data_IF_455748563771
#
_entry.id   IF_455748563771
#
_cell.length_a   1.000
_cell.length_b   1.000
_cell.length_c   1.000
_cell.angle_alpha   90.00
_cell.angle_beta   90.00
_cell.angle_gamma   90.00
#
_symmetry.space_group_name_H-M   'P 1'
#
loop_
_entity.id
_entity.type
_entity.pdbx_description
1 polymer ?
#
# COMPACT_ATOMS: atom_id res chain seq x y z
N UNK A 1 47.06 21.55 -0.73
CA UNK A 1 46.88 21.28 -1.58
C UNK A 1 46.95 22.98 -2.36
N UNK A 2 47.62 23.17 -3.36
CA UNK A 2 47.43 24.35 -4.29
C UNK A 2 46.43 24.37 -4.84
N UNK A 3 45.46 25.28 -4.97
CA UNK A 3 44.18 25.60 -5.50
C UNK A 3 43.85 25.53 -7.25
N UNK A 4 45.38 25.48 -7.16
CA UNK A 4 44.77 24.95 -8.95
C UNK A 4 44.80 23.73 -9.13
N UNK A 5 45.24 22.66 -8.08
CA UNK A 5 45.42 21.13 -8.75
C UNK A 5 43.53 20.71 -8.55
N UNK A 6 42.81 21.92 -8.03
CA UNK A 6 41.51 21.75 -7.31
C UNK A 6 40.50 21.91 -8.49
N UNK A 7 40.95 22.79 -9.58
CA UNK A 7 40.38 23.76 -10.35
C UNK A 7 40.30 22.41 -11.97
N UNK A 8 41.63 21.85 -12.29
CA UNK A 8 41.53 21.04 -12.93
C UNK A 8 41.11 19.65 -12.63
N UNK A 9 41.16 19.16 -11.39
CA UNK A 9 40.16 17.91 -10.76
C UNK A 9 38.72 18.04 -11.30
N UNK A 10 38.11 19.24 -10.97
CA UNK A 10 36.89 19.36 -11.38
C UNK A 10 36.99 19.68 -12.98
N UNK A 11 37.91 19.62 -14.33
CA UNK A 11 37.45 19.58 -15.20
C UNK A 11 37.93 18.12 -15.85
N UNK A 12 38.76 17.48 -14.77
CA UNK A 12 38.86 15.85 -15.45
C UNK A 12 37.53 14.99 -15.07
N UNK A 13 36.34 15.78 -13.95
CA UNK A 13 34.96 15.09 -14.12
C UNK A 13 33.91 15.35 -14.84
N UNK A 14 34.09 16.24 -16.01
CA UNK A 14 33.37 17.13 -16.52
C UNK A 14 33.42 15.96 -18.01
N UNK A 15 32.04 15.45 -18.95
CA UNK A 15 32.20 15.05 -19.90
C UNK A 15 32.52 15.36 -20.78
N UNK A 16 33.04 16.92 -21.00
CA UNK A 16 33.78 17.75 -21.78
C UNK A 16 35.30 17.86 -21.69
N UNK A 17 36.10 17.01 -20.90
CA UNK A 17 37.20 17.41 -20.83
C UNK A 17 38.00 16.46 -21.81
N UNK A 18 39.15 17.54 -22.31
CA UNK A 18 39.48 17.31 -23.02
C UNK A 18 41.37 17.76 -22.53
N UNK A 19 41.60 16.26 -22.40
CA UNK A 19 42.99 16.14 -22.15
C UNK A 19 44.20 17.10 -22.35
N UNK A 20 44.32 17.44 -23.71
CA UNK A 20 45.36 17.79 -24.41
C UNK A 20 45.12 19.44 -24.16
N UNK A 21 43.88 19.89 -23.54
CA UNK A 21 43.79 21.47 -23.33
C UNK A 21 44.29 21.43 -22.00
N UNK A 22 44.67 20.69 -21.32
CA UNK A 22 44.06 20.66 -19.34
C UNK A 22 45.57 21.68 -19.14
N UNK A 23 46.65 21.78 -19.84
CA UNK A 23 47.41 22.66 -19.50
C UNK A 23 46.82 24.78 -19.56
N UNK A 24 46.32 24.62 -21.01
CA UNK A 24 45.83 25.64 -21.13
C UNK A 24 44.69 26.50 -20.58
N UNK A 25 43.53 25.36 -19.80
CA UNK A 25 42.85 26.17 -18.89
C UNK A 25 43.49 26.49 -17.59
N UNK A 26 44.38 25.68 -17.16
CA UNK A 26 45.59 25.81 -15.84
C UNK A 26 45.87 27.23 -16.06
N UNK A 27 46.70 27.43 -17.36
CA UNK A 27 47.47 28.72 -17.43
C UNK A 27 46.52 30.09 -17.55
N UNK A 28 45.03 29.87 -17.96
CA UNK A 28 44.17 30.52 -18.10
C UNK A 28 43.27 31.13 -16.74
N UNK A 29 43.28 29.43 -15.80
CA UNK A 29 42.57 30.40 -14.07
C UNK A 29 44.00 31.00 -13.52
N UNK A 30 44.95 30.57 -14.28
CA UNK A 30 46.11 31.45 -13.36
C UNK A 30 46.40 32.54 -13.51
N UNK A 31 46.48 32.76 -15.09
CA UNK A 31 46.62 34.43 -15.53
C UNK A 31 45.11 35.08 -15.25
N UNK A 32 43.97 34.55 -14.91
CA UNK A 32 42.41 35.59 -14.79
C UNK A 32 42.72 35.67 -13.04
N UNK A 33 43.09 34.97 -12.37
CA UNK A 33 43.66 34.97 -10.64
C UNK A 33 44.57 36.08 -10.81
N UNK A 34 45.75 36.57 -11.37
CA UNK A 34 46.71 36.70 -11.25
C UNK A 34 46.28 38.56 -11.95
N UNK A 35 45.18 38.68 -13.02
CA UNK A 35 44.70 39.90 -13.40
C UNK A 35 43.90 40.35 -12.55
N UNK A 36 43.07 39.90 -11.60
CA UNK A 36 42.08 40.48 -10.94
C UNK A 36 42.36 40.83 -9.53
N UNK A 37 43.85 40.72 -9.46
CA UNK A 37 44.36 41.18 -7.90
C UNK A 37 45.84 42.35 -8.76
N UNK A 38 46.15 42.14 -9.82
CA UNK A 38 47.66 43.23 -10.39
C UNK A 38 46.90 44.10 -10.92
N UNK A 39 45.78 44.74 -10.94
CA UNK A 39 45.09 45.53 -11.51
C UNK A 39 44.81 46.84 -10.42
N UNK A 40 44.82 46.01 -9.06
CA UNK A 40 43.97 47.37 -8.22
C UNK A 40 45.32 47.50 -7.12
N UNK A 41 45.34 49.01 -6.80
CA UNK A 41 46.27 49.06 -6.06
C UNK A 41 46.14 48.71 -4.63
N UNK A 42 46.73 49.24 -3.20
CA UNK A 42 46.85 48.03 -1.98
C UNK A 42 45.54 48.63 -1.38
N UNK A 43 44.78 49.70 -1.29
CA UNK A 43 43.98 49.89 -0.70
C UNK A 43 42.60 49.57 -1.51
N UNK A 44 42.25 48.85 -2.74
CA UNK A 44 41.60 48.37 -3.54
C UNK A 44 41.54 47.05 -3.32
N UNK A 45 42.60 46.44 -3.15
CA UNK A 45 43.32 44.75 -2.63
C UNK A 45 42.45 44.70 -1.48
N UNK A 46 42.75 45.34 -0.32
CA UNK A 46 42.24 45.15 0.95
C UNK A 46 40.51 45.33 1.02
N UNK A 47 39.57 46.35 -0.10
CA UNK A 47 38.54 46.10 0.05
C UNK A 47 37.60 45.17 -1.23
N UNK A 48 38.24 44.93 -1.79
CA UNK A 48 37.91 43.90 -2.27
C UNK A 48 37.94 42.28 -1.73
N UNK A 49 39.26 42.32 -0.85
CA UNK A 49 39.27 40.80 0.31
C UNK A 49 37.97 41.27 0.94
N UNK A 50 37.63 41.96 1.12
CA UNK A 50 36.72 42.14 2.65
C UNK A 50 35.22 41.56 1.58
N UNK A 51 35.05 42.78 0.34
CA UNK A 51 33.69 42.24 -0.65
C UNK A 51 33.87 41.37 -1.07
N UNK A 52 34.91 40.22 -1.29
CA UNK A 52 34.54 39.17 -1.51
C UNK A 52 34.74 38.08 -0.52
N UNK A 53 34.29 38.48 1.04
CA UNK A 53 34.33 37.37 1.88
C UNK A 53 32.64 37.68 2.09
N UNK A 54 32.69 38.43 1.99
CA UNK A 54 30.92 39.11 2.27
C UNK A 54 29.90 38.54 1.61
N UNK A 55 30.09 38.45 -0.28
CA UNK A 55 29.50 38.05 -0.88
C UNK A 55 29.33 35.96 -0.66
N UNK A 56 30.76 36.08 -0.35
CA UNK A 56 31.25 34.14 -0.02
C UNK A 56 30.02 33.64 1.10
N UNK A 57 29.92 34.96 2.34
CA UNK A 57 29.43 34.85 3.23
C UNK A 57 28.11 34.04 3.12
N UNK A 58 27.06 35.65 2.60
CA UNK A 58 25.86 35.97 2.04
C UNK A 58 25.31 34.71 1.31
N UNK A 59 25.99 34.13 0.35
CA UNK A 59 25.88 32.82 -0.65
C UNK A 59 25.61 31.53 -0.12
N UNK A 60 26.76 31.53 0.94
CA UNK A 60 26.71 30.07 1.83
C UNK A 60 25.51 30.55 2.80
N UNK A 61 25.01 31.75 2.97
CA UNK A 61 23.59 31.54 4.09
C UNK A 61 22.52 31.32 3.28
N UNK A 62 22.64 31.73 2.34
CA UNK A 62 21.19 31.46 1.31
C UNK A 62 21.23 30.18 1.08
N UNK A 63 22.39 29.18 0.77
CA UNK A 63 22.36 27.99 0.28
C UNK A 63 22.32 26.79 0.96
N UNK A 64 22.59 27.11 2.41
CA UNK A 64 21.91 26.60 3.47
C UNK A 64 20.54 26.94 4.04
N UNK A 65 19.64 28.28 3.73
CA UNK A 65 18.35 28.34 3.63
C UNK A 65 17.94 27.78 2.90
N UNK A 66 17.93 27.31 1.58
CA UNK A 66 17.57 26.57 0.22
C UNK A 66 17.44 25.05 0.92
N UNK A 67 18.45 24.40 1.26
CA UNK A 67 18.35 23.29 2.07
C UNK A 67 18.02 23.04 3.26
N UNK A 68 18.49 23.89 3.72
CA UNK A 68 17.06 23.79 5.33
C UNK A 68 15.31 24.04 4.82
N UNK A 69 14.72 24.47 3.65
CA UNK A 69 14.15 24.40 3.13
C UNK A 69 14.04 23.25 2.38
N UNK A 70 14.63 22.66 1.76
CA UNK A 70 14.02 21.13 0.86
C UNK A 70 14.26 20.18 1.67
N UNK A 71 15.17 19.96 3.19
CA UNK A 71 15.23 18.78 3.95
C UNK A 71 13.64 18.66 4.96
N UNK A 72 13.33 20.09 5.12
CA UNK A 72 11.99 20.35 5.76
C UNK A 72 10.84 19.51 4.52
N UNK A 73 10.86 20.15 3.65
CA UNK A 73 10.01 19.42 2.52
C UNK A 73 9.75 18.29 2.45
N UNK A 74 11.27 16.81 2.52
CA UNK A 74 11.22 16.39 2.52
C UNK A 74 10.84 15.57 3.89
N UNK A 75 11.00 16.12 4.83
CA UNK A 75 10.49 15.34 6.03
C UNK A 75 8.95 15.47 5.91
N UNK A 76 8.21 16.79 5.68
CA UNK A 76 7.03 16.80 5.73
C UNK A 76 6.39 15.40 4.66
N UNK A 77 6.56 15.08 3.81
CA UNK A 77 6.61 14.08 2.42
C UNK A 77 6.65 12.57 3.28
N UNK A 78 7.84 12.86 3.67
CA UNK A 78 7.51 11.34 4.52
C UNK A 78 6.63 11.28 5.38
N UNK A 79 6.92 12.03 6.64
CA UNK A 79 5.55 12.04 7.42
C UNK A 79 4.17 11.77 6.79
N UNK A 80 3.86 12.24 6.11
CA UNK A 80 2.14 12.29 5.13
C UNK A 80 2.51 10.58 4.71
N UNK A 81 3.49 10.48 3.65
CA UNK A 81 4.03 9.19 3.56
C UNK A 81 3.39 8.16 4.21
N UNK A 82 4.24 8.23 5.72
CA UNK A 82 3.80 7.44 6.97
C UNK A 82 2.34 7.15 7.55
N UNK A 83 1.89 8.16 7.76
CA UNK A 83 0.11 8.74 8.01
C UNK A 83 -0.43 8.11 6.99
N UNK A 84 -0.01 8.04 5.74
CA UNK A 84 -1.44 7.41 5.04
C UNK A 84 -1.07 5.91 4.71
N UNK A 85 -0.22 5.55 5.16
CA UNK A 85 0.70 3.84 5.45
C UNK A 85 -0.26 3.50 6.39
N UNK A 86 -0.51 4.39 7.88
CA UNK A 86 -1.01 3.75 9.22
C UNK A 86 -2.54 3.62 8.77
N UNK A 87 -3.36 5.16 7.64
CA UNK A 87 -4.32 4.54 7.56
C UNK A 87 -4.74 3.54 6.84
N UNK A 88 -4.22 3.12 5.84
CA UNK A 88 -4.26 1.90 5.22
C UNK A 88 -3.93 0.61 5.92
N UNK A 89 -3.71 1.13 7.18
CA UNK A 89 -3.14 -0.65 7.70
C UNK A 89 -4.30 -0.57 9.00
N UNK A 90 -4.53 0.41 9.41
CA UNK A 90 -5.99 0.93 10.50
C UNK A 90 -7.04 -0.05 9.51
N UNK A 91 -7.55 0.79 8.86
CA UNK A 91 -8.75 0.20 7.42
C UNK A 91 -8.24 -0.77 7.37
N UNK A 92 -7.41 -1.71 6.65
CA UNK A 92 -7.39 -2.75 6.57
C UNK A 92 -7.74 -4.08 8.10
N UNK A 93 -7.21 -3.67 8.97
CA UNK A 93 -7.70 -4.28 10.34
C UNK A 93 -9.22 -4.47 10.44
N UNK A 94 -9.56 -2.90 10.69
CA UNK A 94 -11.11 -2.81 11.05
C UNK A 94 -11.87 -3.67 9.97
N UNK A 95 -11.87 -3.80 8.29
CA UNK A 95 -12.43 -4.49 7.28
C UNK A 95 -12.15 -6.12 7.73
N UNK A 96 -10.75 -6.52 8.21
CA UNK A 96 -10.50 -8.10 8.56
C UNK A 96 -11.32 -8.41 9.57
N UNK A 97 -11.91 -7.79 11.06
CA UNK A 97 -12.19 -7.55 11.89
C UNK A 97 -13.99 -7.98 11.36
N UNK A 98 -14.35 -7.00 11.03
CA UNK A 98 -15.91 -6.71 10.07
C UNK A 98 -16.07 -8.27 9.39
N UNK A 99 -15.22 -8.79 8.70
CA UNK A 99 -15.24 -9.65 7.83
C UNK A 99 -15.39 -10.94 9.11
N UNK A 100 -14.54 -11.22 10.20
CA UNK A 100 -14.63 -12.04 11.11
C UNK A 100 -15.63 -12.42 11.34
N UNK A 101 -16.06 -10.86 11.69
CA UNK A 101 -17.86 -10.58 12.78
C UNK A 101 -18.91 -11.39 11.84
N UNK A 102 -19.21 -10.91 10.60
CA UNK A 102 -20.23 -11.22 9.70
C UNK A 102 -19.83 -12.53 9.66
N UNK A 103 -18.63 -13.59 9.60
CA UNK A 103 -18.34 -14.81 9.06
C UNK A 103 -18.48 -15.49 10.54
N UNK A 104 -18.35 -14.97 11.82
CA UNK A 104 -19.08 -16.12 13.11
C UNK A 104 -20.67 -15.28 13.23
N UNK A 105 -21.26 -14.31 12.95
CA UNK A 105 -22.90 -14.44 12.79
C UNK A 105 -23.65 -15.33 12.04
N UNK A 106 -22.73 -15.16 10.36
CA UNK A 106 -23.59 -15.73 9.61
C UNK A 106 -23.40 -17.56 9.80
N UNK A 107 -22.58 -18.19 10.63
CA UNK A 107 -22.29 -19.28 11.04
C UNK A 107 -23.20 -19.76 12.37
N UNK A 108 -23.59 -18.76 13.06
CA UNK A 108 -24.18 -18.68 13.93
C UNK A 108 -25.81 -18.99 13.75
N UNK A 109 -26.22 -18.52 12.61
CA UNK A 109 -27.29 -18.15 11.71
C UNK A 109 -27.66 -19.29 11.24
N UNK A 110 -26.83 -19.85 10.54
CA UNK A 110 -26.88 -21.69 9.64
C UNK A 110 -27.08 -22.94 10.76
N UNK A 111 -26.28 -22.18 12.07
CA UNK A 111 -26.36 -23.25 13.35
C UNK A 111 -27.86 -23.31 13.40
N UNK A 112 -28.77 -21.89 13.90
CA UNK A 112 -29.86 -21.80 14.04
C UNK A 112 -31.13 -22.26 13.58
N UNK A 113 -30.78 -22.07 12.08
CA UNK A 113 -31.79 -22.98 10.76
C UNK A 113 -31.63 -24.25 11.00
N UNK A 114 -29.99 -24.70 10.95
CA UNK A 114 -29.84 -26.26 11.37
C UNK A 114 -30.74 -27.02 12.36
N UNK A 115 -30.77 -26.42 13.84
CA UNK A 115 -31.16 -26.68 14.81
C UNK A 115 -33.18 -26.38 14.62
N UNK A 116 -33.58 -25.49 13.85
CA UNK A 116 -34.97 -25.71 14.04
C UNK A 116 -35.45 -26.64 12.98
N UNK A 117 -34.75 -27.02 11.89
CA UNK A 117 -34.81 -27.91 10.68
C UNK A 117 -35.02 -29.19 11.34
N UNK A 118 -33.80 -29.56 12.29
CA UNK A 118 -33.77 -30.90 13.00
C UNK A 118 -35.23 -30.79 13.77
N UNK A 119 -35.89 -29.85 14.48
CA UNK A 119 -36.71 -29.79 15.47
C UNK A 119 -38.00 -30.31 14.49
N UNK A 120 -38.32 -29.54 13.37
CA UNK A 120 -39.41 -30.15 12.52
C UNK A 120 -39.57 -31.11 12.26
N UNK A 121 -38.33 -31.90 12.10
CA UNK A 121 -38.18 -33.42 11.36
C UNK A 121 -38.55 -34.32 12.21
N UNK A 122 -38.39 -33.85 13.56
CA UNK A 122 -38.66 -34.66 14.95
C UNK A 122 -40.46 -34.63 14.77
N UNK A 123 -40.86 -33.17 15.15
CA UNK A 123 -42.04 -33.16 15.22
C UNK A 123 -43.18 -33.53 14.64
N UNK A 124 -42.77 -33.74 13.13
CA UNK A 124 -43.12 -34.72 11.96
C UNK A 124 -43.53 -35.72 12.07
N UNK A 125 -42.00 -36.28 12.29
CA UNK A 125 -41.83 -37.39 12.63
C UNK A 125 -42.81 -38.13 13.71
N UNK A 126 -43.11 -37.48 14.71
CA UNK A 126 -43.37 -37.79 16.01
C UNK A 126 -45.15 -37.42 15.46
N UNK A 127 -45.51 -36.89 15.35
CA UNK A 127 -47.13 -36.54 14.78
C UNK A 127 -47.52 -37.71 13.87
N UNK A 128 -46.32 -37.97 12.67
CA UNK A 128 -46.82 -39.05 11.57
C UNK A 128 -47.05 -40.64 12.20
N UNK A 129 -46.18 -40.76 13.32
CA UNK A 129 -45.96 -41.75 14.38
C UNK A 129 -47.62 -42.14 15.13
N UNK A 130 -47.77 -41.05 15.29
CA UNK A 130 -49.29 -41.16 16.42
C UNK A 130 -50.68 -40.75 15.47
N UNK A 131 -50.55 -40.61 14.36
CA UNK A 131 -51.59 -40.61 13.28
C UNK A 131 -51.33 -41.96 12.92
N UNK A 132 -50.07 -43.06 12.72
CA UNK A 132 -50.44 -44.48 12.36
C UNK A 132 -50.76 -45.10 13.71
N UNK A 133 -50.71 -45.10 14.76
CA UNK A 133 -51.05 -45.28 15.96
C UNK A 133 -52.82 -45.36 16.17
N UNK A 134 -52.82 -44.07 15.90
CA UNK A 134 -54.63 -43.67 16.40
C UNK A 134 -55.28 -44.66 15.13
N UNK A 135 -54.99 -44.63 13.68
CA UNK A 135 -55.32 -45.54 12.82
C UNK A 135 -55.45 -47.29 13.01
N UNK A 136 -54.40 -47.62 13.76
CA UNK A 136 -54.40 -49.09 13.60
C UNK A 136 -55.33 -48.91 15.11
N UNK A 137 -55.22 -47.98 15.80
CA UNK A 137 -55.65 -48.42 17.37
C UNK A 137 -57.75 -48.50 16.95
N UNK A 138 -58.23 -47.28 16.32
CA UNK A 138 -59.17 -46.97 15.48
C UNK A 138 -59.79 -48.19 15.03
N UNK A 139 -59.04 -49.24 14.02
CA UNK A 139 -59.13 -50.27 13.15
C UNK A 139 -59.32 -51.28 14.09
N UNK A 140 -58.94 -51.52 14.86
CA UNK A 140 -58.86 -52.88 15.64
C UNK A 140 -59.68 -52.58 16.34
N UNK A 141 -60.63 -51.85 16.98
CA UNK A 141 -61.74 -51.45 17.94
C UNK A 141 -62.53 -51.53 16.67
N UNK A 142 -62.49 -51.48 15.81
CA UNK A 142 -63.60 -51.79 14.86
C UNK A 142 -64.00 -53.12 14.56
N UNK A 143 -62.65 -53.88 14.41
CA UNK A 143 -62.48 -54.88 14.18
C UNK A 143 -62.80 -56.14 15.46
N UNK A 144 -62.98 -55.50 16.27
CA UNK A 144 -62.93 -56.20 18.06
C UNK A 144 -64.49 -55.83 18.19
N UNK A 145 -65.12 -54.69 17.77
CA UNK A 145 -66.83 -54.60 17.86
C UNK A 145 -67.26 -55.40 17.05
N UNK A 146 -67.26 -55.89 15.94
CA UNK A 146 -67.76 -57.12 15.09
C UNK A 146 -68.48 -58.05 15.94
N UNK A 147 -69.38 -58.24 16.25
CA UNK A 147 -70.34 -59.27 16.66
C UNK A 147 -70.05 -60.21 16.04
N UNK A 148 -69.83 -61.81 16.50
CA UNK A 148 -69.87 -63.11 15.99
C UNK A 148 -71.00 -63.56 16.40
N UNK A 149 -71.79 -63.70 15.63
CA UNK A 149 -73.39 -64.48 15.72
C UNK A 149 -73.20 -65.59 16.41
N UNK A 150 -74.46 -65.67 17.58
CA UNK A 150 -74.57 -66.62 18.47
C UNK A 150 -74.76 -67.79 17.62
N UNK A 151 -75.61 -68.11 17.04
CA UNK A 151 -76.10 -69.22 15.95
C UNK A 151 -74.66 -69.91 15.13
N UNK A 152 -73.80 -69.65 15.32
CA UNK A 152 -72.77 -70.35 14.44
C UNK A 152 -71.93 -71.59 15.25
N UNK A 153 -71.63 -72.47 14.70
CA UNK A 153 -71.36 -73.77 15.25
C UNK A 153 -70.05 -73.24 15.53
N UNK A 154 -69.39 -73.98 16.56
CA UNK A 154 -68.26 -73.73 17.09
C UNK A 154 -66.96 -73.66 16.26
N UNK A 155 -67.03 -74.31 15.52
CA UNK A 155 -66.04 -74.50 14.29
C UNK A 155 -65.63 -73.07 13.55
N UNK A 156 -67.34 -72.39 13.03
CA UNK A 156 -66.61 -71.42 12.57
C UNK A 156 -67.11 -70.27 13.32
N UNK A 157 -67.27 -70.29 14.62
CA UNK A 157 -66.86 -69.27 15.55
C UNK A 157 -65.24 -69.38 15.83
N UNK A 158 -64.80 -70.63 15.64
CA UNK A 158 -63.17 -70.39 15.94
C UNK A 158 -62.34 -69.65 14.70
N UNK A 159 -63.17 -69.98 13.45
CA UNK A 159 -62.14 -69.41 12.20
C UNK A 159 -62.69 -68.12 12.22
N UNK A 160 -63.96 -67.59 12.07
CA UNK A 160 -63.83 -65.94 12.59
C UNK A 160 -63.29 -65.57 13.94
N UNK A 161 -62.88 -65.78 14.87
CA UNK A 161 -61.76 -65.03 15.58
C UNK A 161 -60.95 -65.55 15.06
N UNK A 162 -60.08 -66.49 14.52
CA UNK A 162 -58.59 -66.68 14.12
C UNK A 162 -58.66 -65.49 13.03
N UNK A 163 -59.55 -65.39 12.05
CA UNK A 163 -59.33 -64.25 11.12
C UNK A 163 -59.21 -62.93 11.63
N UNK A 164 -59.85 -62.29 12.56
CA UNK A 164 -59.99 -61.50 13.51
C UNK A 164 -58.72 -61.07 13.59
N UNK A 165 -58.32 -61.84 14.58
CA UNK A 165 -56.95 -62.11 14.94
C UNK A 165 -55.52 -61.97 14.10
N UNK A 166 -55.68 -62.83 12.91
CA UNK A 166 -54.86 -62.64 11.88
C UNK A 166 -54.91 -61.58 11.39
N UNK A 167 -56.11 -60.75 11.32
CA UNK A 167 -56.31 -58.93 10.59
C UNK A 167 -55.23 -58.31 11.67
N UNK A 168 -55.48 -58.09 12.92
CA UNK A 168 -55.36 -57.58 13.83
C UNK A 168 -53.67 -57.64 13.97
N UNK A 169 -53.13 -59.05 13.88
CA UNK A 169 -52.21 -58.98 13.30
C UNK A 169 -51.05 -58.23 12.56
N UNK A 170 -51.96 -58.79 11.54
CA UNK A 170 -51.34 -57.99 9.82
C UNK A 170 -51.32 -56.49 10.49
N UNK A 171 -52.65 -55.65 10.68
CA UNK A 171 -52.50 -54.08 11.56
C UNK A 171 -51.49 -53.56 12.47
N UNK A 172 -50.99 -54.04 13.39
CA UNK A 172 -50.03 -54.29 14.16
C UNK A 172 -48.63 -54.45 13.39
N UNK A 173 -48.25 -55.34 12.56
CA UNK A 173 -46.77 -55.24 11.80
C UNK A 173 -47.07 -54.31 10.81
N UNK A 174 -48.07 -54.11 10.03
CA UNK A 174 -47.96 -52.96 9.00
C UNK A 174 -47.70 -51.15 9.48
N UNK A 175 -48.39 -51.43 11.02
CA UNK A 175 -48.03 -50.04 11.57
C UNK A 175 -46.65 -49.92 11.82
N UNK A 176 -46.35 -51.24 12.37
CA UNK A 176 -44.65 -51.19 12.76
C UNK A 176 -43.67 -50.79 11.79
N UNK A 177 -44.23 -51.59 10.31
CA UNK A 177 -43.31 -51.13 9.74
C UNK A 177 -42.84 -49.81 9.22
N UNK A 178 -44.59 -49.54 9.11
CA UNK A 178 -44.53 -47.86 8.68
C UNK A 178 -44.05 -46.94 9.56
N UNK A 179 -43.78 -46.91 10.79
CA UNK A 179 -43.24 -46.31 11.58
C UNK A 179 -41.86 -46.42 11.79
N UNK A 180 -40.93 -47.83 11.11
CA UNK A 180 -40.08 -47.78 11.09
C UNK A 180 -39.35 -46.69 9.79
N UNK A 181 -40.27 -47.19 8.68
CA UNK A 181 -40.06 -46.25 7.40
C UNK A 181 -39.79 -44.91 7.86
N UNK A 182 -40.78 -43.97 8.72
CA UNK A 182 -40.74 -43.00 8.95
C UNK A 182 -39.14 -42.78 9.87
N UNK A 183 -39.10 -43.63 10.54
CA UNK A 183 -37.42 -43.41 11.34
C UNK A 183 -36.54 -43.47 10.26
N UNK A 184 -36.71 -44.40 9.50
CA UNK A 184 -35.38 -44.10 8.64
C UNK A 184 -35.49 -42.67 7.88
N UNK A 185 -36.48 -42.58 7.12
CA UNK A 185 -36.71 -41.24 6.14
C UNK A 185 -36.13 -39.51 7.24
N UNK A 186 -36.84 -39.67 8.33
CA UNK A 186 -36.57 -39.02 9.49
C UNK A 186 -34.69 -38.70 9.87
N UNK A 187 -34.05 -39.92 9.90
CA UNK A 187 -33.10 -39.73 10.35
C UNK A 187 -32.00 -39.55 9.01
N UNK A 188 -32.22 -40.02 7.60
CA UNK A 188 -31.83 -39.42 6.34
C UNK A 188 -31.87 -38.12 6.10
N UNK A 189 -33.17 -37.32 6.42
CA UNK A 189 -33.58 -36.05 6.37
C UNK A 189 -32.69 -35.41 7.33
N UNK A 190 -32.58 -35.24 8.82
CA UNK A 190 -31.41 -35.02 9.78
C UNK A 190 -29.64 -34.98 9.43
N UNK A 191 -29.66 -36.46 8.48
CA UNK A 191 -28.36 -36.18 7.89
C UNK A 191 -27.91 -35.64 7.05
N UNK A 192 -29.01 -35.01 6.36
CA UNK A 192 -28.38 -34.16 4.89
C UNK A 192 -28.42 -32.60 5.69
N UNK A 193 -29.57 -32.18 6.71
CA UNK A 193 -29.37 -30.94 7.32
C UNK A 193 -28.42 -31.14 7.96
N UNK A 194 -28.11 -31.93 8.67
CA UNK A 194 -26.18 -31.35 9.48
C UNK A 194 -25.21 -31.54 8.14
N UNK A 195 -25.66 -31.95 7.04
CA UNK A 195 -24.39 -32.14 5.95
C UNK A 195 -24.35 -30.65 5.34
N UNK A 196 -25.49 -29.92 4.87
CA UNK A 196 -25.52 -28.77 4.35
C UNK A 196 -25.07 -27.54 4.81
N UNK A 197 -25.57 -27.99 6.15
CA UNK A 197 -25.18 -26.39 7.18
C UNK A 197 -23.62 -26.83 7.78
N UNK A 198 -23.13 -28.10 7.20
CA UNK A 198 -21.59 -28.11 7.47
C UNK A 198 -20.56 -27.57 6.23
N UNK A 199 -21.38 -27.93 4.85
CA UNK A 199 -20.95 -27.54 3.67
C UNK A 199 -21.33 -25.72 3.50
N UNK A 200 -22.33 -25.43 3.88
CA UNK A 200 -22.13 -23.64 4.03
C UNK A 200 -21.58 -23.40 4.92
N UNK A 201 -20.92 -23.37 6.31
CA UNK A 201 -20.07 -23.32 7.23
C UNK A 201 -18.93 -23.07 6.36
N UNK A 202 -18.54 -23.94 5.93
CA UNK A 202 -16.95 -24.73 5.21
C UNK A 202 -17.04 -23.79 3.90
N UNK A 203 -18.09 -23.29 3.04
CA UNK A 203 -18.02 -22.31 2.19
C UNK A 203 -17.60 -20.45 2.92
N UNK A 204 -19.08 -20.77 3.92
CA UNK A 204 -18.64 -19.11 4.62
C UNK A 204 -17.17 -18.79 4.90
N UNK A 205 -16.62 -19.80 5.56
CA UNK A 205 -15.29 -19.95 5.71
C UNK A 205 -14.09 -19.77 4.90
N UNK A 206 -14.12 -20.19 3.62
CA UNK A 206 -13.77 -20.43 2.49
C UNK A 206 -13.55 -18.81 1.97
N UNK A 207 -14.72 -18.23 1.81
CA UNK A 207 -15.21 -16.87 0.99
C UNK A 207 -14.77 -15.36 1.75
N UNK A 208 -14.75 -15.50 3.41
CA UNK A 208 -14.01 -15.54 4.16
C UNK A 208 -12.51 -14.71 4.18
N UNK A 209 -11.56 -16.20 3.82
CA UNK A 209 -10.28 -16.46 3.58
C UNK A 209 -9.58 -15.35 2.20
N UNK A 210 -10.58 -15.45 1.16
CA UNK A 210 -10.49 -14.88 -0.40
C UNK A 210 -10.56 -13.41 0.26
N UNK A 211 -11.55 -12.90 0.49
CA UNK A 211 -11.86 -11.73 1.03
C UNK A 211 -10.58 -11.25 1.80
N UNK A 212 -10.21 -11.57 2.87
CA UNK A 212 -8.97 -11.31 3.45
C UNK A 212 -7.99 -11.28 2.63
N UNK A 213 -7.36 -11.83 2.34
CA UNK A 213 -6.44 -12.48 0.67
C UNK A 213 -6.52 -11.07 0.30
N UNK A 214 -7.52 -11.23 -0.72
CA UNK A 214 -8.04 -9.93 -1.40
C UNK A 214 -7.83 -8.26 -0.67
N UNK A 215 -7.87 -8.19 0.11
CA UNK A 215 -8.14 -7.06 1.21
C UNK A 215 -6.64 -6.38 1.72
N UNK A 216 -5.71 -7.96 1.97
CA UNK A 216 -4.31 -8.07 1.96
C UNK A 216 -3.52 -7.54 0.67
N UNK A 217 -3.96 -7.90 -0.03
CA UNK A 217 -2.97 -7.79 -1.56
C UNK A 217 -3.36 -6.40 -2.07
N UNK A 218 -4.68 -5.72 -1.95
CA UNK A 218 -4.96 -4.38 -2.12
C UNK A 218 -3.96 -3.54 -0.83
N UNK A 219 -4.26 -3.70 0.32
CA UNK A 219 -3.25 -2.69 1.07
C UNK A 219 -1.67 -2.66 0.71
N UNK A 220 -1.61 -3.96 0.56
CA UNK A 220 -0.16 -4.07 -0.44
C UNK A 220 0.47 -3.14 -1.46
N UNK A 221 -0.71 -3.36 -2.22
CA UNK A 221 -0.66 -2.34 -3.88
C UNK A 221 -0.42 -0.56 -3.39
N UNK A 222 -1.64 -0.31 -2.64
CA UNK A 222 -1.81 0.93 -2.17
C UNK A 222 -0.39 1.44 -1.44
N UNK A 223 -0.02 0.85 -0.45
CA UNK A 223 0.87 1.12 0.57
C UNK A 223 2.58 1.44 -0.74
N UNK A 224 2.41 0.50 -1.81
CA UNK A 224 3.59 -0.08 -2.50
C UNK A 224 3.29 1.65 -3.76
N UNK A 225 2.03 2.06 -4.07
CA UNK A 225 1.62 3.25 -4.37
C UNK A 225 2.34 4.46 -3.73
N UNK A 226 2.02 4.73 -2.51
CA UNK A 226 1.88 5.86 -1.42
C UNK A 226 3.79 5.67 -1.79
N UNK A 227 4.61 4.81 -1.56
CA UNK A 227 5.67 4.84 -1.77
C UNK A 227 6.57 5.32 -2.70
N UNK A 228 5.70 4.80 -3.98
CA UNK A 228 6.57 5.24 -5.54
C UNK A 228 6.44 6.67 -5.74
N UNK A 229 5.18 7.18 -5.02
CA UNK A 229 4.72 8.92 -4.88
C UNK A 229 5.59 9.50 -4.22
N UNK A 230 6.02 8.63 -2.82
CA UNK A 230 7.15 9.35 -2.30
C UNK A 230 8.27 9.70 -2.92
N UNK A 231 8.99 8.61 -3.03
CA UNK A 231 10.13 8.08 -3.82
C UNK A 231 10.23 9.64 -5.49
N UNK A 232 9.10 9.72 -5.98
CA UNK A 232 8.95 10.97 -7.48
C UNK A 232 8.69 12.07 -6.47
N UNK A 233 7.92 12.11 -5.52
CA UNK A 233 8.45 13.76 -5.15
C UNK A 233 9.35 13.95 -4.49
N UNK A 234 10.12 13.64 -3.66
CA UNK A 234 11.76 13.86 -3.19
C UNK A 234 12.35 14.07 -4.19
N UNK A 235 12.10 13.19 -5.37
CA UNK A 235 13.14 13.49 -6.27
C UNK A 235 13.12 14.79 -7.42
N UNK A 236 11.26 14.95 -7.24
CA UNK A 236 11.56 15.89 -7.78
C UNK A 236 11.23 17.87 -6.89
N UNK A 237 11.42 17.39 -5.59
CA UNK A 237 12.54 18.46 -4.50
C UNK A 237 13.59 18.85 -4.73
N UNK A 238 14.45 17.49 -4.71
CA UNK A 238 15.95 17.48 -5.05
C UNK A 238 16.65 18.24 -6.57
N UNK A 239 15.55 17.67 -7.48
CA UNK A 239 16.15 18.81 -8.51
C UNK A 239 15.61 19.73 -8.76
N UNK A 240 14.48 20.28 -7.66
CA UNK A 240 14.25 22.05 -7.67
C UNK A 240 15.45 22.75 -7.03
N UNK A 241 15.99 21.94 -5.87
CA UNK A 241 16.94 22.48 -5.16
C UNK A 241 18.35 22.44 -6.08
N UNK A 242 18.59 21.41 -6.56
CA UNK A 242 19.81 21.94 -7.44
C UNK A 242 19.84 23.22 -8.53
N UNK A 243 18.65 22.86 -9.03
CA UNK A 243 17.78 23.88 -10.11
C UNK A 243 18.26 25.93 -9.31
N UNK A 244 17.85 25.71 -8.15
CA UNK A 244 17.64 26.71 -7.11
C UNK A 244 19.47 27.14 -6.73
N UNK A 245 20.12 26.22 -6.26
CA UNK A 245 21.08 26.55 -6.12
C UNK A 245 22.13 26.85 -7.39
N UNK A 246 21.80 26.58 -8.31
CA UNK A 246 23.00 26.53 -9.67
C UNK A 246 22.23 28.01 -10.04
N UNK A 247 21.19 28.55 -9.82
CA UNK A 247 20.65 30.17 -10.18
C UNK A 247 21.65 30.86 -8.92
N UNK A 248 21.13 30.51 -7.68
CA UNK A 248 22.22 31.33 -6.86
C UNK A 248 23.50 30.95 -7.23
N UNK A 249 24.48 30.20 -7.52
CA UNK A 249 25.76 30.41 -8.26
C UNK A 249 25.98 31.11 -9.34
N UNK A 250 24.97 31.19 -10.59
CA UNK A 250 24.85 32.38 -11.29
C UNK A 250 24.94 33.51 -10.97
N UNK A 251 23.67 33.71 -10.09
CA UNK A 251 23.66 35.11 -9.44
C UNK A 251 24.61 35.69 -8.75
N UNK A 252 24.87 35.26 -7.93
CA UNK A 252 26.40 35.73 -6.97
C UNK A 252 27.98 35.27 -7.86
N UNK A 253 28.07 34.74 -8.95
CA UNK A 253 28.74 35.00 -9.72
C UNK A 253 28.69 36.42 -10.85
N UNK A 254 27.67 36.86 -10.91
CA UNK A 254 27.87 38.09 -11.69
C UNK A 254 27.66 39.48 -10.74
N UNK A 255 27.06 39.17 -9.46
CA UNK A 255 27.13 39.84 -8.27
C UNK A 255 28.86 40.29 -8.34
N UNK A 256 29.58 39.19 -8.05
CA UNK A 256 31.27 38.67 -7.79
C UNK A 256 31.69 39.68 -8.78
N UNK A 257 31.25 39.41 -10.43
CA UNK A 257 32.35 40.31 -11.08
C UNK A 257 31.53 41.81 -11.14
N UNK A 258 30.20 42.50 -11.13
CA UNK A 258 30.09 43.61 -10.83
C UNK A 258 30.65 44.37 -9.88
N UNK A 259 30.62 43.79 -8.50
CA UNK A 259 31.43 44.54 -7.27
C UNK A 259 33.01 44.65 -7.83
N UNK A 260 33.51 43.63 -8.80
CA UNK A 260 35.11 43.74 -8.63
C UNK A 260 35.37 44.60 -9.46
N UNK A 261 34.69 45.02 -10.95
CA UNK A 261 34.33 46.11 -11.83
C UNK A 261 34.42 47.77 -11.08
N UNK A 262 33.46 47.75 -10.02
CA UNK A 262 33.25 49.46 -9.62
C UNK A 262 34.40 49.23 -8.83
N UNK A 263 35.26 48.12 -8.35
CA UNK A 263 36.62 48.67 -7.09
C UNK A 263 37.61 48.88 -8.30
N UNK A 264 37.64 47.80 -9.44
CA UNK A 264 38.73 48.41 -10.41
C UNK A 264 38.28 49.79 -11.03
N UNK A 265 37.26 50.36 -11.17
CA UNK A 265 36.93 51.58 -12.08
C UNK A 265 37.95 53.03 -10.91
N UNK A 266 37.29 52.43 -9.34
CA UNK A 266 37.88 53.54 -8.72
C UNK A 266 39.26 53.42 -8.36
N UNK A 267 40.41 52.26 -7.81
CA UNK A 267 40.47 51.99 -7.62
C UNK A 267 42.50 51.14 -8.33
N UNK A 268 41.70 51.60 -9.39
CA UNK A 268 43.14 50.99 -10.55
C UNK A 268 43.97 51.96 -10.52
N UNK A 269 45.08 50.66 -10.67
CA UNK A 269 46.56 51.30 -10.78
C UNK A 269 46.78 51.64 -11.47
N UNK A 270 47.22 53.42 -11.28
CA UNK A 270 47.90 54.14 -12.37
C UNK A 270 49.61 53.39 -12.82
N UNK A 271 49.03 53.44 -13.96
CA UNK A 271 50.55 52.77 -14.51
C UNK A 271 51.36 54.13 -14.88
N UNK A 272 52.44 54.15 -13.85
CA UNK A 272 53.58 55.56 -13.81
C UNK A 272 53.83 55.26 -15.34
N UNK A 273 54.24 56.05 -16.27
CA UNK A 273 54.76 55.81 -17.29
C UNK A 273 56.35 55.64 -17.19
N UNK A 274 56.36 54.61 -16.74
CA UNK A 274 58.15 54.67 -17.75
C UNK A 274 58.05 54.71 -18.95
N UNK A 275 58.12 55.49 -19.83
CA UNK A 275 59.09 55.51 -20.85
C UNK A 275 60.32 54.88 -20.99
N UNK A 276 60.34 53.25 -21.76
CA UNK A 276 61.11 52.59 -22.09
C UNK A 276 61.07 51.47 -22.64
N UNK A 277 61.12 51.72 -24.38
CA UNK A 277 61.65 50.50 -25.23
C UNK A 277 60.24 49.56 -25.72
N UNK A 278 59.93 49.74 -26.71
CA UNK A 278 59.18 48.68 -27.39
C UNK A 278 60.12 47.38 -27.71
N UNK A 279 58.85 46.50 -27.31
CA UNK A 279 58.93 45.42 -27.72
C UNK A 279 57.53 44.49 -28.06
N UNK A 280 57.19 44.19 -29.02
CA UNK A 280 55.83 44.21 -29.60
C UNK A 280 55.50 42.64 -29.39
N UNK A 281 54.40 42.32 -28.33
CA UNK A 281 54.19 41.06 -28.08
C UNK A 281 52.61 41.27 -28.80
N UNK A 282 52.49 40.27 -29.45
CA UNK A 282 51.43 39.97 -30.35
C UNK A 282 49.79 39.67 -29.08
N UNK A 283 49.23 40.71 -29.64
CA UNK A 283 48.01 40.39 -28.20
C UNK A 283 46.85 39.56 -29.23
N UNK A 284 46.78 38.61 -28.55
CA UNK A 284 46.12 37.24 -28.55
C UNK A 284 44.78 37.75 -27.74
N UNK A 285 43.61 38.61 -28.54
CA UNK A 285 42.47 39.01 -27.91
C UNK A 285 41.85 37.56 -27.56
N UNK A 286 41.59 36.38 -26.77
CA UNK A 286 40.73 35.39 -26.37
C UNK A 286 39.38 36.25 -25.73
N UNK A 287 38.17 36.20 -26.51
CA UNK A 287 37.01 36.79 -25.78
C UNK A 287 36.65 35.94 -24.60
N UNK A 288 36.69 36.89 -23.31
CA UNK A 288 36.26 36.61 -21.83
C UNK A 288 34.80 35.90 -21.96
N UNK A 289 33.87 35.78 -23.50
CA UNK A 289 32.18 35.23 -23.15
C UNK A 289 32.57 33.54 -23.72
N UNK A 290 33.78 33.33 -24.14
CA UNK A 290 33.66 31.67 -23.82
C UNK A 290 33.72 30.85 -22.50
N UNK A 291 33.98 31.11 -21.43
CA UNK A 291 34.40 31.04 -19.89
C UNK A 291 32.99 30.92 -19.39
N UNK A 292 32.07 31.81 -19.49
CA UNK A 292 31.28 32.06 -18.22
C UNK A 292 29.67 31.32 -19.00
N UNK A 293 29.78 30.40 -19.66
CA UNK A 293 28.53 29.69 -20.59
C UNK A 293 29.50 28.13 -20.44
N UNK A 294 29.62 27.50 -19.39
CA UNK A 294 28.74 26.04 -19.70
C UNK A 294 29.06 25.43 -17.89
#
# INVERSE_FOLDING_TARGET
MDEPKVAVLRHYASPYYDPEKAHEYYMCTRELKGRFTTSLNDEGKKIWSYTKNNIKSEKAAKVKEEQEKRDQKITELREKAEATKEQISSRLKELNEALTQNASDRKKSIDTDKDSDLEEIEKESSSEKERIDNKKDAEIERLMAIEIPSGLSKAERSKRVAERTAKIAKLRNDAKSDKAKISSDAKTDKASVRTDATNQKAKVSSDTKEEKAENQANAKSERAKVSSELKAAVKSVREAYKAAKADLDSSYEQTYQNEFDKIQSEYKKVKKSSKKSSRSSKKTSHPLSYYIRK
#
